data_IF_885053767080
#
_entry.id   IF_885053767080
#
_cell.length_a   1.000
_cell.length_b   1.000
_cell.length_c   1.000
_cell.angle_alpha   90.00
_cell.angle_beta   90.00
_cell.angle_gamma   90.00
#
_symmetry.space_group_name_H-M   'P 1'
#
loop_
_entity.id
_entity.type
_entity.pdbx_description
1 polymer ?
#
# COMPACT_ATOMS: atom_id res chain seq x y z
N UNK A 1 47.17 -21.46 10.78
CA UNK A 1 46.99 -20.12 9.51
C UNK A 1 46.68 -20.86 8.95
N UNK A 2 44.67 -20.75 8.96
CA UNK A 2 44.26 -20.56 7.86
C UNK A 2 43.83 -19.41 6.92
N UNK A 3 44.57 -19.31 5.53
CA UNK A 3 44.66 -18.10 5.10
C UNK A 3 43.37 -17.65 4.02
N UNK A 4 42.28 -17.28 5.26
CA UNK A 4 41.23 -16.85 4.17
C UNK A 4 41.99 -15.71 2.72
N UNK A 5 41.57 -15.78 1.63
CA UNK A 5 41.82 -15.79 0.70
C UNK A 5 40.61 -14.97 0.57
N UNK A 6 40.64 -13.26 0.68
CA UNK A 6 39.37 -12.30 0.13
C UNK A 6 39.70 -12.29 -1.18
N UNK A 7 38.92 -12.85 -1.76
CA UNK A 7 38.81 -12.91 -3.28
C UNK A 7 38.58 -11.27 -3.89
N UNK A 8 39.81 -11.10 -4.03
CA UNK A 8 39.71 -9.15 -4.07
C UNK A 8 39.53 -8.85 -5.63
N UNK A 9 39.33 -9.93 -6.48
CA UNK A 9 39.05 -9.83 -8.20
C UNK A 9 37.46 -10.23 -7.96
N UNK A 10 36.29 -10.82 -7.56
CA UNK A 10 35.13 -11.18 -8.20
C UNK A 10 34.23 -10.35 -8.10
N UNK A 11 33.89 -9.22 -9.05
CA UNK A 11 32.44 -8.50 -9.37
C UNK A 11 31.79 -8.77 -8.21
N UNK A 12 30.80 -7.78 -7.22
CA UNK A 12 29.96 -7.85 -6.09
C UNK A 12 28.78 -8.80 -6.50
N UNK A 13 28.51 -9.95 -5.95
CA UNK A 13 27.27 -10.32 -6.05
C UNK A 13 26.16 -9.59 -6.13
N UNK A 14 25.32 -9.57 -7.30
CA UNK A 14 23.97 -8.56 -7.15
C UNK A 14 23.08 -8.92 -6.49
N UNK A 15 22.24 -8.37 -6.06
CA UNK A 15 21.31 -9.13 -4.51
C UNK A 15 19.77 -9.42 -5.64
N UNK A 16 19.71 -10.82 -4.34
CA UNK A 16 18.01 -11.19 -4.81
C UNK A 16 18.82 -12.39 -5.89
N UNK A 17 17.47 -11.83 -6.59
CA UNK A 17 17.57 -12.91 -8.00
C UNK A 17 18.10 -12.52 -9.43
N UNK A 18 18.72 -11.23 -9.05
CA UNK A 18 19.73 -10.34 -10.08
C UNK A 18 21.09 -11.37 -9.63
N UNK A 19 21.49 -11.89 -9.00
CA UNK A 19 22.64 -12.68 -8.11
C UNK A 19 22.38 -14.21 -8.77
N UNK A 20 21.61 -14.59 -8.11
CA UNK A 20 21.02 -16.07 -7.99
C UNK A 20 19.58 -15.79 -8.57
N UNK A 21 19.07 -16.37 -9.86
CA UNK A 21 17.66 -17.15 -9.74
C UNK A 21 16.72 -17.67 -9.11
N UNK A 22 17.45 -18.77 -8.21
CA UNK A 22 16.58 -19.26 -7.66
C UNK A 22 16.12 -18.87 -6.27
N UNK A 23 16.66 -17.63 -6.35
CA UNK A 23 16.81 -16.75 -5.20
C UNK A 23 15.47 -16.76 -4.67
N UNK A 24 14.88 -16.96 -3.28
CA UNK A 24 13.67 -17.15 -3.02
C UNK A 24 13.70 -16.20 -1.44
N UNK A 25 12.31 -15.75 -0.90
CA UNK A 25 12.61 -14.56 0.55
C UNK A 25 13.24 -15.28 1.49
N UNK A 26 13.33 -17.28 1.53
CA UNK A 26 13.70 -18.10 2.79
C UNK A 26 15.35 -17.73 2.44
N UNK A 27 15.96 -17.57 1.20
CA UNK A 27 17.10 -17.59 0.95
C UNK A 27 18.04 -16.61 1.17
N UNK A 28 17.25 -15.36 0.98
CA UNK A 28 17.63 -14.05 0.64
C UNK A 28 18.61 -13.54 1.77
N UNK A 29 19.54 -13.46 1.96
CA UNK A 29 20.50 -13.19 3.08
C UNK A 29 19.89 -11.55 3.94
N UNK A 30 19.27 -11.06 3.03
CA UNK A 30 18.54 -9.91 3.48
C UNK A 30 17.27 -9.68 4.63
N UNK A 31 16.78 -10.91 4.14
CA UNK A 31 14.83 -11.20 4.79
C UNK A 31 15.21 -11.52 6.38
N UNK A 32 14.50 -10.45 6.71
CA UNK A 32 14.42 -10.82 8.21
C UNK A 32 13.43 -12.02 8.58
N UNK A 33 14.97 -12.51 9.54
CA UNK A 33 14.30 -14.34 9.63
C UNK A 33 12.83 -14.35 10.41
N UNK A 34 12.19 -13.67 11.47
CA UNK A 34 11.15 -13.57 11.87
C UNK A 34 9.99 -13.23 11.04
N UNK A 35 10.63 -12.43 10.21
CA UNK A 35 8.98 -12.38 8.93
C UNK A 35 9.06 -13.82 8.18
N UNK A 36 10.25 -14.44 7.92
CA UNK A 36 10.50 -15.43 6.56
C UNK A 36 9.73 -16.68 7.91
N UNK A 37 10.09 -16.60 9.03
CA UNK A 37 9.46 -17.84 9.87
C UNK A 37 7.56 -18.10 9.61
N UNK A 38 7.28 -16.17 9.94
CA UNK A 38 6.12 -16.33 10.16
C UNK A 38 5.50 -16.33 8.21
N UNK A 39 5.92 -16.15 7.37
CA UNK A 39 5.53 -16.82 6.07
C UNK A 39 5.88 -18.18 5.72
N UNK A 40 6.29 -18.78 6.46
CA UNK A 40 6.48 -20.39 6.28
C UNK A 40 5.35 -21.21 6.10
N UNK A 41 4.25 -21.34 7.18
CA UNK A 41 3.20 -21.26 7.14
C UNK A 41 2.28 -21.19 6.20
N UNK A 42 2.49 -20.54 5.57
CA UNK A 42 1.89 -20.22 4.34
C UNK A 42 2.41 -20.24 3.31
N UNK A 43 3.55 -21.14 3.33
CA UNK A 43 4.25 -21.07 1.79
C UNK A 43 5.07 -19.51 0.97
N UNK A 44 4.45 -18.33 1.82
CA UNK A 44 5.27 -17.18 1.44
C UNK A 44 6.49 -16.93 1.60
N UNK A 45 7.43 -17.92 2.21
CA UNK A 45 8.16 -17.46 2.04
C UNK A 45 9.46 -18.36 0.75
N UNK A 46 8.96 -18.90 -0.23
CA UNK A 46 9.16 -19.80 -1.29
C UNK A 46 8.70 -18.99 -2.26
N UNK A 47 8.98 -19.50 -3.40
CA UNK A 47 8.30 -18.85 -4.94
C UNK A 47 7.28 -18.96 -4.96
N UNK A 48 6.39 -18.00 -5.21
CA UNK A 48 5.21 -18.64 -5.42
C UNK A 48 4.50 -19.39 -6.92
N UNK A 49 3.38 -20.52 -6.65
CA UNK A 49 2.84 -21.30 -8.12
C UNK A 49 2.97 -20.47 -8.83
N UNK A 50 3.04 -21.03 -10.08
CA UNK A 50 2.65 -20.57 -11.29
C UNK A 50 0.87 -20.31 -11.36
N UNK A 51 0.68 -18.58 -11.93
CA UNK A 51 -0.76 -18.34 -11.60
C UNK A 51 -1.74 -18.93 -12.96
N UNK A 52 -2.79 -19.48 -12.97
CA UNK A 52 -3.47 -19.84 -14.13
C UNK A 52 -3.68 -18.71 -15.29
N UNK A 53 -3.82 -17.98 -15.36
CA UNK A 53 -4.74 -17.08 -15.69
C UNK A 53 -2.96 -16.26 -16.05
N UNK A 54 -3.16 -15.31 -17.18
CA UNK A 54 -1.86 -14.11 -17.96
C UNK A 54 -3.08 -13.08 -18.01
N UNK A 55 -3.01 -11.76 -18.80
CA UNK A 55 -3.25 -10.45 -18.80
C UNK A 55 -4.17 -10.43 -20.08
N UNK A 56 -3.84 -11.85 -20.63
CA UNK A 56 -5.08 -12.28 -22.17
C UNK A 56 -5.66 -12.93 -22.46
N UNK A 57 -5.74 -13.53 -20.64
CA UNK A 57 -6.88 -14.34 -20.38
C UNK A 57 -8.35 -13.54 -20.25
N UNK A 58 -9.67 -14.79 -20.92
CA UNK A 58 -10.22 -14.39 -20.64
C UNK A 58 -11.21 -13.33 -19.05
N UNK A 59 -11.63 -12.40 -19.36
CA UNK A 59 -12.59 -11.61 -18.08
C UNK A 59 -12.96 -12.24 -16.89
N UNK A 60 -14.02 -13.35 -17.42
CA UNK A 60 -14.41 -14.13 -16.18
C UNK A 60 -13.29 -14.96 -15.59
N UNK A 61 -12.31 -15.53 -16.06
CA UNK A 61 -11.33 -16.23 -15.63
C UNK A 61 -10.28 -15.63 -14.65
N UNK A 62 -10.22 -14.33 -14.90
CA UNK A 62 -9.50 -13.37 -14.46
C UNK A 62 -10.09 -12.89 -13.26
N UNK A 63 -11.37 -12.81 -13.35
CA UNK A 63 -12.30 -12.70 -11.87
C UNK A 63 -12.09 -13.85 -10.80
N UNK A 64 -12.80 -14.69 -11.61
CA UNK A 64 -12.67 -15.78 -10.98
C UNK A 64 -11.29 -16.40 -10.23
N UNK A 65 -10.07 -16.22 -11.04
CA UNK A 65 -9.03 -15.85 -10.04
C UNK A 65 -8.41 -15.10 -8.88
N UNK A 66 -9.32 -13.72 -9.06
CA UNK A 66 -9.44 -12.47 -7.62
C UNK A 66 -9.96 -13.38 -7.07
N UNK A 67 -11.29 -13.47 -6.97
CA UNK A 67 -12.06 -14.02 -6.15
C UNK A 67 -11.63 -15.45 -4.91
N UNK A 68 -11.02 -15.75 -5.83
CA UNK A 68 -9.92 -17.03 -4.99
C UNK A 68 -8.76 -16.95 -4.25
N UNK A 69 -8.19 -15.75 -5.04
CA UNK A 69 -7.00 -15.13 -4.38
C UNK A 69 -7.47 -14.29 -2.96
N UNK A 70 -8.57 -13.51 -3.14
CA UNK A 70 -8.92 -12.90 -2.11
C UNK A 70 -9.25 -13.07 -0.86
N UNK A 71 -9.76 -14.69 -1.04
CA UNK A 71 -10.48 -15.16 -0.25
C UNK A 71 -8.86 -15.77 0.69
N UNK A 72 -8.13 -16.17 -0.17
CA UNK A 72 -6.80 -16.87 0.44
C UNK A 72 -6.06 -16.34 0.95
N UNK A 73 -5.71 -14.93 0.73
CA UNK A 73 -5.01 -13.90 1.35
C UNK A 73 -6.11 -13.24 2.82
N UNK A 74 -7.06 -13.05 2.25
CA UNK A 74 -7.93 -13.09 3.66
C UNK A 74 -7.79 -13.76 4.96
N UNK A 75 -8.10 -14.75 4.34
CA UNK A 75 -7.81 -16.49 5.04
C UNK A 75 -6.17 -16.58 5.90
N UNK A 76 -5.25 -16.13 5.11
CA UNK A 76 -3.31 -15.94 5.52
C UNK A 76 -3.38 -14.51 6.74
N UNK A 77 -4.00 -13.66 5.92
CA UNK A 77 -4.60 -12.51 6.99
C UNK A 77 -4.69 -12.30 8.28
N UNK A 78 -6.47 -13.26 7.95
CA UNK A 78 -6.83 -13.35 9.86
C UNK A 78 -6.16 -14.39 10.39
N UNK A 79 -4.97 -14.94 10.22
CA UNK A 79 -4.25 -15.60 11.19
C UNK A 79 -2.96 -15.19 11.49
N UNK A 80 -2.63 -14.48 10.75
CA UNK A 80 -1.02 -13.15 11.02
C UNK A 80 -1.58 -12.27 11.87
N UNK A 81 -3.06 -11.80 11.96
CA UNK A 81 -3.80 -11.15 13.37
C UNK A 81 -4.13 -11.88 14.19
N UNK A 82 -4.60 -13.12 14.35
CA UNK A 82 -5.53 -14.20 15.03
C UNK A 82 -4.67 -13.41 16.88
N UNK A 83 -5.53 -13.77 17.54
CA UNK A 83 -5.08 -13.99 19.32
C UNK A 83 -3.51 -12.52 19.63
N UNK A 84 -4.05 -11.61 18.54
CA UNK A 84 -3.14 -10.38 19.11
C UNK A 84 -3.83 -9.90 20.12
N UNK A 85 -3.44 -9.64 21.55
CA UNK A 85 -3.85 -8.41 22.63
C UNK A 85 -5.38 -7.49 21.68
N UNK A 86 -6.27 -7.51 22.91
CA UNK A 86 -7.38 -6.45 22.10
C UNK A 86 -6.37 -4.80 22.57
N UNK A 87 -6.56 -3.89 21.72
CA UNK A 87 -5.80 -2.60 21.80
C UNK A 87 -7.79 -2.01 22.48
N UNK A 88 -7.81 -1.25 23.85
CA UNK A 88 -8.81 -1.11 24.79
C UNK A 88 -8.81 0.26 24.56
N UNK A 89 -8.12 0.92 24.46
CA UNK A 89 -7.86 2.79 24.38
C UNK A 89 -8.86 3.27 23.06
N UNK A 90 -9.30 2.43 22.37
CA UNK A 90 -9.84 2.52 21.07
C UNK A 90 -11.59 2.56 20.81
N UNK A 91 -11.95 3.30 20.42
CA UNK A 91 -13.05 3.39 20.03
C UNK A 91 -13.84 3.61 18.47
N UNK A 92 -14.27 2.46 17.90
CA UNK A 92 -14.88 2.37 16.59
C UNK A 92 -16.59 2.65 16.16
N UNK A 93 -16.42 3.31 15.29
CA UNK A 93 -17.91 3.35 14.62
C UNK A 93 -17.93 3.22 13.15
N UNK A 94 -18.79 3.18 12.62
CA UNK A 94 -18.72 2.77 11.23
C UNK A 94 -20.61 4.01 10.84
N UNK A 95 -19.75 5.26 10.18
CA UNK A 95 -20.46 5.96 8.70
C UNK A 95 -20.94 5.25 7.60
N UNK A 96 -22.16 5.82 7.06
CA UNK A 96 -21.99 5.66 5.50
C UNK A 96 -22.67 6.59 5.14
N UNK A 97 -21.93 7.14 4.12
CA UNK A 97 -22.08 7.83 3.22
C UNK A 97 -22.66 8.28 1.69
N UNK A 98 -22.73 8.95 0.56
CA UNK A 98 -23.23 8.60 -0.18
C UNK A 98 -22.24 8.94 -1.50
N UNK A 99 -21.97 8.49 -2.36
CA UNK A 99 -20.90 8.67 -2.99
C UNK A 99 -21.22 9.40 -4.25
N UNK A 100 -20.39 9.97 -5.11
CA UNK A 100 -20.47 10.86 -6.07
C UNK A 100 -21.54 10.18 -7.25
N UNK A 101 -21.23 8.74 -7.21
CA UNK A 101 -22.00 7.81 -8.34
C UNK A 101 -23.06 7.01 -7.50
N UNK A 102 -23.90 7.88 -7.07
CA UNK A 102 -25.24 7.71 -5.64
C UNK A 102 -24.99 5.99 -5.11
N UNK A 103 -23.47 5.31 -4.93
CA UNK A 103 -23.56 4.48 -4.21
C UNK A 103 -23.32 4.70 -2.88
N UNK A 104 -23.44 3.79 -2.00
CA UNK A 104 -23.22 3.31 -0.61
C UNK A 104 -21.65 3.43 -0.02
N UNK A 105 -20.86 4.38 0.64
CA UNK A 105 -19.49 4.07 1.15
C UNK A 105 -19.44 3.96 2.57
N UNK A 106 -18.71 3.05 2.64
CA UNK A 106 -18.69 3.23 4.05
C UNK A 106 -17.39 3.22 5.42
N UNK A 107 -17.71 4.18 6.15
CA UNK A 107 -16.39 4.51 6.77
C UNK A 107 -16.22 4.21 8.20
N UNK A 108 -14.73 3.53 8.27
CA UNK A 108 -14.88 3.20 9.62
C UNK A 108 -14.00 3.91 10.24
N UNK A 109 -14.35 4.53 11.22
CA UNK A 109 -13.85 5.47 12.19
C UNK A 109 -13.17 4.72 13.04
N UNK A 110 -11.96 4.63 13.99
CA UNK A 110 -11.27 4.91 15.06
C UNK A 110 -10.60 6.03 15.40
N UNK A 111 -11.29 5.89 16.85
CA UNK A 111 -11.09 7.48 18.06
C UNK A 111 -9.92 6.80 19.37
N UNK A 112 -9.06 7.49 19.36
CA UNK A 112 -8.79 7.12 20.70
C UNK A 112 -10.21 7.54 21.95
N UNK A 113 -10.09 7.28 23.27
CA UNK A 113 -11.16 7.17 23.89
C UNK A 113 -10.82 8.82 24.82
N UNK A 114 -9.51 8.97 25.12
CA UNK A 114 -9.37 10.17 26.11
C UNK A 114 -8.49 11.02 25.64
N UNK A 115 -9.10 11.24 24.41
CA UNK A 115 -8.51 12.72 23.21
C UNK A 115 -9.03 13.76 24.15
N UNK A 116 -8.37 14.58 24.68
CA UNK A 116 -8.29 15.88 25.12
C UNK A 116 -8.54 17.17 24.29
N UNK A 117 -8.55 17.08 23.17
CA UNK A 117 -8.47 17.95 22.20
C UNK A 117 -8.53 17.77 20.44
N UNK A 118 -8.51 18.77 19.59
CA UNK A 118 -8.29 18.22 18.34
C UNK A 118 -7.12 17.59 17.67
N UNK A 119 -6.83 15.96 17.14
CA UNK A 119 -5.69 14.88 16.84
C UNK A 119 -5.95 15.19 15.05
N UNK A 120 -4.99 14.82 14.46
CA UNK A 120 -4.57 14.37 13.01
C UNK A 120 -4.91 13.37 12.91
N UNK A 121 -6.20 13.35 11.67
CA UNK A 121 -6.34 11.85 10.98
C UNK A 121 -5.58 11.65 10.38
N UNK A 122 -5.68 10.40 9.87
CA UNK A 122 -4.93 9.33 8.93
C UNK A 122 -6.76 8.98 8.09
N UNK A 123 -6.43 9.26 7.04
CA UNK A 123 -6.95 8.90 6.03
C UNK A 123 -6.88 7.99 5.53
N UNK A 124 -7.24 6.68 5.64
CA UNK A 124 -6.87 5.42 5.24
C UNK A 124 -7.10 4.84 4.00
N UNK A 125 -6.22 4.42 3.32
CA UNK A 125 -6.84 3.71 1.82
C UNK A 125 -6.00 2.38 2.05
N UNK A 126 -6.82 1.25 1.83
CA UNK A 126 -5.99 0.04 1.99
C UNK A 126 -5.62 -0.59 0.88
N UNK A 127 -4.66 -1.38 0.69
CA UNK A 127 -4.21 -2.51 -0.46
C UNK A 127 -4.95 -3.07 -0.93
N UNK A 128 -4.32 -3.93 -1.57
CA UNK A 128 -5.48 -4.80 -2.70
C UNK A 128 -4.93 -4.68 -4.00
N UNK A 129 -3.96 -4.17 -4.76
CA UNK A 129 -3.96 -3.43 -5.91
C UNK A 129 -5.18 -3.13 -6.72
N UNK A 130 -5.72 -2.00 -5.60
CA UNK A 130 -7.12 -1.54 -6.02
C UNK A 130 -8.24 -2.41 -6.68
N UNK A 131 -8.07 -3.94 -6.51
CA UNK A 131 -9.39 -4.73 -7.31
C UNK A 131 -9.69 -5.70 -5.94
N UNK A 132 -8.69 -5.96 -4.72
CA UNK A 132 -9.59 -7.05 -3.81
C UNK A 132 -8.88 -7.00 -2.63
N UNK A 133 -9.80 -7.45 -1.48
CA UNK A 133 -9.88 -6.96 -0.13
C UNK A 133 -10.69 -6.20 0.39
N UNK A 134 -11.27 -5.84 1.95
CA UNK A 134 -11.69 -4.89 2.32
C UNK A 134 -11.20 -4.06 3.24
N UNK A 135 -11.58 -2.99 3.72
CA UNK A 135 -11.09 -2.36 4.99
C UNK A 135 -11.69 -2.98 6.23
N UNK A 136 -12.53 -3.24 6.16
CA UNK A 136 -13.32 -4.27 7.27
C UNK A 136 -12.60 -5.54 7.53
N UNK A 137 -11.12 -5.63 6.78
CA UNK A 137 -10.70 -7.12 7.01
C UNK A 137 -9.22 -6.40 8.39
N UNK A 138 -9.25 -7.94 9.37
CA UNK A 138 -8.58 -7.74 10.06
C UNK A 138 -7.28 -6.91 10.41
N UNK A 139 -6.56 -6.71 9.05
CA UNK A 139 -5.18 -6.43 9.44
C UNK A 139 -5.33 -4.94 9.26
N UNK A 140 -6.51 -4.42 8.32
CA UNK A 140 -6.59 -2.85 8.35
C UNK A 140 -7.03 -2.54 9.26
N UNK A 141 -8.20 -3.18 10.10
CA UNK A 141 -9.29 -2.95 11.37
C UNK A 141 -7.97 -2.49 12.29
N UNK A 142 -6.87 -3.43 12.42
CA UNK A 142 -5.94 -3.61 13.57
C UNK A 142 -5.05 -2.78 13.17
N UNK A 143 -4.68 -1.83 11.98
CA UNK A 143 -3.46 -1.27 11.92
C UNK A 143 -4.35 0.38 11.93
N UNK A 144 -5.81 0.30 11.35
CA UNK A 144 -6.16 1.97 11.93
C UNK A 144 -6.50 2.18 13.58
N UNK A 145 -6.44 0.39 14.42
CA UNK A 145 -6.51 0.98 16.13
C UNK A 145 -5.35 1.34 16.25
N UNK A 146 -4.08 0.73 15.78
CA UNK A 146 -2.78 0.83 16.04
C UNK A 146 -2.03 2.35 15.97
N UNK A 147 -3.03 2.88 15.26
CA UNK A 147 -3.05 4.58 14.63
C UNK A 147 -3.74 5.18 16.19
N UNK A 148 -4.74 4.92 15.65
CA UNK A 148 -5.92 5.54 17.04
C UNK A 148 -5.13 5.42 18.23
N UNK A 149 -4.47 4.53 18.94
CA UNK A 149 -4.08 4.16 20.19
C UNK A 149 -2.98 5.30 20.36
N UNK A 150 -2.56 5.14 19.26
CA UNK A 150 -1.27 6.41 19.48
C UNK A 150 -1.31 8.15 19.27
N UNK A 151 -2.60 8.32 19.19
CA UNK A 151 -3.59 9.22 19.31
C UNK A 151 -3.72 9.83 17.99
N UNK A 152 -3.96 9.29 16.97
CA UNK A 152 -4.67 9.60 15.87
C UNK A 152 -6.18 9.40 15.68
N UNK A 153 -6.94 10.33 14.60
CA UNK A 153 -7.94 9.62 14.02
C UNK A 153 -7.61 8.81 12.88
N UNK A 154 -8.70 7.85 12.90
CA UNK A 154 -7.94 6.77 11.73
C UNK A 154 -9.44 6.33 10.88
N UNK A 155 -9.51 7.09 9.89
CA UNK A 155 -10.82 6.69 9.00
C UNK A 155 -10.45 5.97 7.53
N UNK A 156 -10.71 4.77 7.85
CA UNK A 156 -10.88 3.48 6.71
C UNK A 156 -11.79 3.60 5.57
N UNK A 157 -11.53 4.17 4.34
CA UNK A 157 -12.83 3.72 3.19
C UNK A 157 -13.19 2.84 2.80
N UNK A 158 -14.07 2.22 2.51
CA UNK A 158 -14.52 0.73 2.19
C UNK A 158 -14.79 1.36 0.58
N UNK A 159 -14.06 1.26 -0.21
CA UNK A 159 -14.47 1.61 -1.41
C UNK A 159 -14.35 0.61 -2.45
N UNK A 160 -15.18 0.57 -3.88
CA UNK A 160 -15.64 -0.31 -4.93
C UNK A 160 -14.06 -0.86 -5.27
N UNK A 161 -14.19 -2.25 -5.48
CA UNK A 161 -12.81 -2.95 -5.91
C UNK A 161 -13.07 -2.90 -7.39
N UNK A 162 -12.00 -3.14 -7.98
CA UNK A 162 -12.00 -3.55 -9.75
C UNK A 162 -12.59 -5.43 -9.64
N UNK A 163 -11.90 -6.33 -8.49
CA UNK A 163 -12.87 -7.09 -8.66
C UNK A 163 -13.14 -7.65 -7.13
N UNK A 164 -13.12 -8.99 -7.27
CA UNK A 164 -13.66 -9.40 -5.77
C UNK A 164 -14.84 -9.18 -5.34
N UNK A 165 -14.86 -9.66 -3.79
CA UNK A 165 -16.09 -9.00 -3.24
C UNK A 165 -16.92 -8.17 -3.16
N UNK A 166 -15.63 -6.56 -3.44
CA UNK A 166 -16.34 -5.35 -3.91
C UNK A 166 -16.56 -5.21 -5.53
N UNK A 167 -16.05 -6.21 -5.95
CA UNK A 167 -15.90 -5.43 -7.61
C UNK A 167 -17.32 -6.36 -8.14
N UNK A 168 -17.24 -5.68 -9.65
CA UNK A 168 -16.44 -5.19 -10.59
C UNK A 168 -16.39 -3.84 -10.66
N UNK A 169 -15.37 -3.15 -10.16
CA UNK A 169 -15.82 -1.56 -10.70
C UNK A 169 -14.78 -1.14 -11.30
N UNK A 170 -14.38 -1.39 -12.65
CA UNK A 170 -12.73 -0.65 -13.11
C UNK A 170 -12.64 0.81 -12.66
N UNK A 171 -11.44 1.23 -12.70
CA UNK A 171 -10.86 2.63 -12.55
C UNK A 171 -12.01 3.67 -13.66
N UNK A 172 -12.20 4.71 -13.22
CA UNK A 172 -12.24 5.62 -11.66
C UNK A 172 -12.90 4.98 -10.22
N UNK A 173 -13.84 4.00 -10.57
CA UNK A 173 -14.60 3.51 -9.42
C UNK A 173 -14.11 4.14 -7.84
N UNK A 174 -13.05 3.27 -7.50
CA UNK A 174 -12.57 2.99 -6.17
C UNK A 174 -11.91 4.49 -5.84
N UNK A 175 -11.45 5.23 -6.65
CA UNK A 175 -10.98 6.46 -6.52
C UNK A 175 -11.94 7.90 -6.51
N UNK A 176 -12.77 7.38 -7.23
CA UNK A 176 -14.44 8.80 -6.56
C UNK A 176 -14.72 8.12 -5.53
N UNK A 177 -14.87 7.18 -4.74
CA UNK A 177 -15.18 6.55 -3.52
C UNK A 177 -14.25 7.06 -2.50
N UNK A 178 -12.28 6.81 -2.67
CA UNK A 178 -11.74 7.47 -2.10
C UNK A 178 -12.02 9.29 -2.18
N UNK A 179 -12.15 10.21 -3.19
CA UNK A 179 -12.14 11.84 -2.95
C UNK A 179 -13.92 11.78 -2.09
N UNK A 180 -15.34 10.99 -2.18
CA UNK A 180 -16.33 11.05 -1.49
C UNK A 180 -15.98 11.31 -0.24
N UNK A 181 -15.15 10.04 0.41
CA UNK A 181 -14.73 9.88 2.05
C UNK A 181 -13.69 10.88 2.28
N UNK A 182 -12.93 11.19 1.56
CA UNK A 182 -12.19 12.20 2.10
C UNK A 182 -12.49 14.03 2.01
N UNK A 183 -13.84 13.62 1.39
CA UNK A 183 -14.37 15.56 1.33
C UNK A 183 -15.26 15.01 2.14
N UNK A 184 -16.07 14.26 2.58
CA UNK A 184 -16.95 14.50 3.90
C UNK A 184 -15.83 14.08 4.90
N UNK A 185 -14.79 13.40 4.94
CA UNK A 185 -14.05 14.32 6.58
C UNK A 185 -13.71 15.43 6.60
N UNK A 186 -13.52 15.65 5.61
CA UNK A 186 -12.81 17.15 5.27
C UNK A 186 -14.16 18.24 6.18
N UNK A 187 -14.92 17.84 5.63
CA UNK A 187 -16.49 19.10 5.87
C UNK A 187 -17.04 18.32 7.17
N UNK A 188 -16.45 17.21 7.66
CA UNK A 188 -16.85 16.80 9.31
C UNK A 188 -15.75 17.12 10.34
N UNK A 189 -14.60 17.86 10.09
CA UNK A 189 -13.31 17.74 10.87
C UNK A 189 -13.81 18.35 12.08
N UNK A 190 -14.72 19.67 12.35
CA UNK A 190 -15.12 19.82 13.64
C UNK A 190 -16.06 19.19 14.55
N UNK A 191 -16.77 18.05 14.09
CA UNK A 191 -17.40 16.43 14.32
C UNK A 191 -16.58 15.92 14.97
N UNK A 192 -15.52 15.27 13.87
CA UNK A 192 -14.77 14.75 14.75
C UNK A 192 -13.49 14.46 15.23
N UNK A 193 -13.29 16.20 15.69
CA UNK A 193 -12.36 16.62 16.58
C UNK A 193 -10.77 16.31 15.48
N UNK A 194 -10.99 16.72 14.06
CA UNK A 194 -9.51 16.75 13.37
C UNK A 194 -8.80 17.85 13.25
N UNK A 195 -7.39 17.86 13.39
CA UNK A 195 -6.93 19.13 13.68
C UNK A 195 -6.63 18.83 12.04
N UNK A 196 -5.52 17.89 11.31
CA UNK A 196 -5.11 17.90 10.10
C UNK A 196 -5.49 16.39 9.37
N UNK A 197 -5.65 16.24 8.13
CA UNK A 197 -5.72 15.02 7.36
C UNK A 197 -4.27 14.81 6.62
N UNK A 198 -4.21 13.25 6.51
CA UNK A 198 -2.90 12.93 6.27
C UNK A 198 -3.38 11.59 5.32
N UNK A 199 -3.58 11.79 3.88
CA UNK A 199 -4.25 10.33 3.12
C UNK A 199 -2.82 9.96 2.89
N UNK A 200 -2.89 7.94 3.64
CA UNK A 200 -2.44 6.78 3.61
C UNK A 200 -2.71 5.75 3.68
N UNK A 201 -1.50 5.01 3.20
CA UNK A 201 -1.95 3.52 2.53
C UNK A 201 -0.99 2.98 1.88
N UNK A 202 -1.23 1.83 1.62
CA UNK A 202 0.09 0.59 1.32
C UNK A 202 -0.45 -0.04 0.21
N UNK A 203 0.94 -0.63 -0.79
CA UNK A 203 -0.02 -0.94 -2.31
C UNK A 203 -0.51 -0.29 -3.21
N UNK A 204 -1.57 -1.01 -3.13
CA UNK A 204 -2.81 -0.27 -3.75
C UNK A 204 -3.37 0.57 -3.32
N UNK A 205 -3.58 0.65 -2.04
CA UNK A 205 -4.12 1.64 -1.16
C UNK A 205 -2.73 2.57 -1.21
N UNK A 206 -1.54 2.62 -1.39
CA UNK A 206 -0.54 3.76 -1.54
C UNK A 206 -0.95 4.78 -2.99
N UNK A 207 -0.98 3.36 -4.15
CA UNK A 207 -1.76 4.07 -5.82
C UNK A 207 -2.62 4.79 -5.22
N UNK A 208 -3.99 4.69 -4.70
CA UNK A 208 -4.92 5.54 -4.61
C UNK A 208 -4.88 6.69 -3.45
N UNK A 209 -4.07 6.39 -2.71
CA UNK A 209 -2.88 7.88 -1.81
C UNK A 209 -2.63 9.14 -2.61
N UNK A 210 -2.21 8.01 -3.69
CA UNK A 210 -1.40 9.74 -4.66
C UNK A 210 -2.47 9.91 -5.52
N UNK A 211 -3.10 9.37 -6.05
CA UNK A 211 -4.21 9.31 -7.20
C UNK A 211 -4.87 10.36 -6.33
N UNK A 212 -5.40 9.93 -5.26
CA UNK A 212 -6.46 11.26 -4.05
C UNK A 212 -5.82 12.50 -4.20
N UNK A 213 -4.61 12.62 -3.61
CA UNK A 213 -3.88 13.84 -4.00
C UNK A 213 -3.46 14.49 -5.09
N UNK A 214 -3.08 14.16 -6.52
CA UNK A 214 -3.16 14.17 -7.86
C UNK A 214 -4.72 14.82 -8.33
N UNK A 215 -5.68 14.17 -8.09
CA UNK A 215 -7.13 14.29 -8.24
C UNK A 215 -7.50 15.37 -7.62
N UNK A 216 -7.09 15.50 -6.15
CA UNK A 216 -7.75 16.75 -5.23
C UNK A 216 -7.12 18.09 -6.00
N UNK A 217 -5.65 18.09 -6.02
CA UNK A 217 -5.32 19.20 -6.85
C UNK A 217 -5.79 19.41 -8.57
N UNK A 218 -6.20 18.22 -9.12
CA UNK A 218 -6.74 18.61 -10.43
C UNK A 218 -8.62 19.12 -10.38
N UNK A 219 -8.64 19.00 -9.43
CA UNK A 219 -10.09 19.90 -9.04
C UNK A 219 -10.19 21.08 -7.94
N UNK A 220 -8.84 21.21 -7.46
CA UNK A 220 -9.09 22.41 -6.82
C UNK A 220 -9.31 22.53 -5.53
N UNK A 221 -8.96 21.31 -4.72
CA UNK A 221 -9.30 20.48 -3.69
C UNK A 221 -7.88 20.31 -2.47
N UNK A 222 -7.17 20.56 -3.05
CA UNK A 222 -6.10 21.03 -2.58
C UNK A 222 -6.02 21.05 -0.97
N UNK A 223 -6.80 21.66 -0.34
CA UNK A 223 -6.83 22.34 0.83
C UNK A 223 -7.22 21.59 1.76
N UNK A 224 -7.57 19.97 1.13
CA UNK A 224 -8.16 18.88 1.97
C UNK A 224 -6.97 18.32 2.69
N UNK A 225 -6.13 18.37 1.85
CA UNK A 225 -4.47 16.91 2.41
C UNK A 225 -3.93 18.17 2.83
N UNK A 226 -3.67 17.91 4.33
CA UNK A 226 -2.55 18.84 5.16
C UNK A 226 -0.90 17.77 4.60
N UNK A 227 -1.29 16.36 4.22
CA UNK A 227 -0.11 15.61 3.85
C UNK A 227 -0.62 14.19 3.56
N UNK A 228 1.18 13.49 3.04
CA UNK A 228 0.44 12.43 2.67
C UNK A 228 1.29 11.51 2.52
N UNK A 229 1.13 10.52 3.27
CA UNK A 229 2.00 9.20 3.85
C UNK A 229 1.82 7.70 2.86
N UNK A 230 2.15 7.67 1.19
CA UNK A 230 2.06 6.31 0.88
C UNK A 230 3.21 5.09 1.21
N UNK A 231 2.89 4.14 1.36
CA UNK A 231 4.09 2.63 1.97
C UNK A 231 3.92 1.48 0.46
N UNK A 232 4.77 1.23 0.44
CA UNK A 232 5.11 0.53 -0.71
C UNK A 232 4.37 0.59 -1.97
N UNK A 233 3.97 1.90 -2.79
CA UNK A 233 3.45 2.33 -3.71
C UNK A 233 3.36 1.14 -4.82
N UNK A 234 1.88 0.52 -5.44
CA UNK A 234 1.54 0.21 -6.51
C UNK A 234 1.41 1.03 -7.50
N UNK A 235 2.61 1.47 -8.35
CA UNK A 235 2.19 3.01 -9.50
C UNK A 235 2.55 2.81 -10.68
N UNK A 236 3.39 1.46 -11.09
CA UNK A 236 3.76 1.91 -12.52
C UNK A 236 3.12 1.12 -13.39
N UNK A 237 2.25 0.07 -13.17
CA UNK A 237 0.96 -0.13 -14.14
C UNK A 237 1.21 -1.13 -14.84
N UNK A 238 2.31 -1.56 -15.00
CA UNK A 238 3.49 -2.54 -16.32
C UNK A 238 4.16 -3.53 -15.83
N UNK A 239 3.40 -4.21 -15.11
CA UNK A 239 4.50 -4.85 -14.47
C UNK A 239 4.64 -6.39 -15.29
N UNK A 240 3.88 -6.87 -16.27
CA UNK A 240 4.36 -7.09 -17.12
C UNK A 240 5.33 -7.62 -18.57
N UNK A 241 5.81 -5.72 -18.74
CA UNK A 241 6.77 -5.58 -19.46
C UNK A 241 8.22 -5.66 -18.94
N UNK A 242 8.36 -5.30 -17.37
CA UNK A 242 9.25 -4.77 -16.31
C UNK A 242 10.14 -4.13 -17.06
N UNK A 243 10.10 -3.06 -16.51
CA UNK A 243 10.67 -1.97 -16.81
C UNK A 243 12.42 -1.99 -16.35
N UNK A 244 13.07 -1.88 -17.10
CA UNK A 244 14.61 -1.77 -16.94
C UNK A 244 15.09 -0.87 -16.45
N UNK A 245 14.55 0.05 -15.97
CA UNK A 245 14.74 1.11 -15.05
C UNK A 245 14.32 0.68 -13.66
N UNK A 246 13.38 -0.19 -13.74
CA UNK A 246 13.04 -0.78 -12.59
C UNK A 246 13.17 -2.41 -11.65
N UNK A 247 14.92 -2.28 -11.70
CA UNK A 247 15.82 -3.35 -11.30
C UNK A 247 15.06 -4.46 -10.11
N UNK A 248 14.09 -3.75 -9.32
CA UNK A 248 13.44 -4.49 -8.07
C UNK A 248 12.51 -5.49 -8.73
N UNK A 249 11.88 -5.37 -9.93
CA UNK A 249 10.88 -5.73 -10.63
C UNK A 249 11.39 -7.34 -11.09
N UNK A 250 13.17 -7.58 -11.19
CA UNK A 250 13.79 -8.71 -11.55
C UNK A 250 14.20 -9.11 -9.79
N UNK A 251 14.95 -8.46 -8.93
CA UNK A 251 15.22 -8.60 -7.99
C UNK A 251 14.65 -9.59 -6.91
N UNK A 252 13.59 -9.06 -7.30
CA UNK A 252 12.61 -9.19 -5.88
C UNK A 252 11.32 -10.33 -6.04
N UNK A 253 11.31 -10.29 -7.72
CA UNK A 253 9.96 -10.98 -8.32
C UNK A 253 9.52 -12.34 -7.78
N UNK A 254 8.48 -12.34 -7.10
CA UNK A 254 7.87 -13.46 -6.27
C UNK A 254 8.44 -13.35 -4.97
N UNK A 255 8.83 -12.10 -4.58
CA UNK A 255 9.07 -12.17 -2.86
C UNK A 255 7.58 -11.39 -2.36
N UNK A 256 6.78 -12.48 -2.08
CA UNK A 256 5.17 -12.37 -1.94
C UNK A 256 3.85 -12.04 -2.39
N UNK A 257 4.31 -11.20 -3.26
CA UNK A 257 3.88 -10.79 -4.64
C UNK A 257 4.99 -11.24 -5.95
N UNK A 258 3.82 -11.50 -7.34
CA UNK A 258 4.69 -11.41 -8.40
C UNK A 258 4.29 -10.58 -9.62
N UNK A 259 5.15 -10.21 -10.48
CA UNK A 259 4.69 -9.36 -11.69
C UNK A 259 3.96 -10.04 -12.53
N UNK A 260 3.30 -11.36 -12.57
CA UNK A 260 2.76 -12.12 -13.41
C UNK A 260 1.12 -11.50 -13.05
N UNK A 261 1.07 -11.83 -11.50
CA UNK A 261 -0.04 -11.71 -10.41
C UNK A 261 -0.59 -9.81 -10.92
N UNK A 262 0.64 -9.09 -10.88
CA UNK A 262 0.11 -7.57 -10.67
C UNK A 262 -0.37 -7.34 -12.03
N UNK A 263 0.42 -7.93 -13.54
CA UNK A 263 0.06 -7.53 -14.95
C UNK A 263 -2.00 -8.07 -14.79
N UNK A 264 -2.23 -9.54 -14.19
CA UNK A 264 -3.33 -9.74 -14.04
C UNK A 264 -4.35 -8.52 -13.62
N UNK A 265 -4.30 -8.16 -12.34
CA UNK A 265 -4.96 -7.45 -11.54
C UNK A 265 -4.67 -6.05 -12.36
N UNK A 266 -3.42 -5.70 -12.88
CA UNK A 266 -3.58 -4.47 -13.85
C UNK A 266 -4.54 -4.24 -14.67
N UNK A 267 -5.09 -5.65 -15.37
CA UNK A 267 -6.05 -5.27 -16.69
C UNK A 267 -7.37 -5.59 -15.97
N UNK A 268 -7.60 -5.92 -14.83
CA UNK A 268 -8.88 -6.37 -14.04
C UNK A 268 -9.17 -4.53 -13.96
N UNK A 269 -8.16 -3.72 -13.41
CA UNK A 269 -8.59 -2.43 -12.88
C UNK A 269 -8.63 -1.35 -13.99
N UNK A 270 -7.95 -1.59 -15.30
CA UNK A 270 -8.33 -1.03 -16.27
C UNK A 270 -8.00 -1.96 -17.45
N UNK A 271 -9.58 -1.91 -17.39
CA UNK A 271 -9.64 -3.73 -19.00
C UNK A 271 -9.22 -3.63 -20.32
N UNK A 272 -9.32 -2.52 -20.35
CA UNK A 272 -9.18 -1.14 -22.31
C UNK A 272 -8.09 -1.30 -22.28
N UNK A 273 -7.11 -0.76 -21.01
CA UNK A 273 -5.77 -0.15 -20.89
C UNK A 273 -6.04 1.62 -21.69
N UNK A 274 -6.93 1.93 -21.29
CA UNK A 274 -7.01 3.17 -21.89
C UNK A 274 -6.29 4.03 -21.15
N UNK A 275 -5.85 3.97 -19.77
CA UNK A 275 -5.68 4.54 -18.77
C UNK A 275 -4.05 4.71 -18.43
N UNK A 276 -3.11 3.72 -19.32
CA UNK A 276 -1.79 3.12 -18.69
C UNK A 276 -1.18 4.48 -18.56
N UNK A 277 -1.19 5.37 -19.71
CA UNK A 277 -0.14 7.05 -18.96
C UNK A 277 -1.54 8.02 -18.20
N UNK A 278 -2.44 7.83 -17.39
CA UNK A 278 -3.13 8.32 -16.97
C UNK A 278 -2.65 8.49 -15.38
N UNK A 279 -2.15 9.67 -14.78
CA UNK A 279 -1.20 9.51 -13.76
C UNK A 279 -2.66 9.68 -12.45
N UNK A 280 -3.41 9.27 -12.85
CA UNK A 280 -4.68 9.14 -11.58
C UNK A 280 -5.58 7.63 -11.91
N UNK A 281 -4.54 6.78 -13.09
CA UNK A 281 -4.53 5.47 -12.37
C UNK A 281 -3.06 4.71 -12.38
N UNK A 282 -2.24 4.97 -12.70
CA UNK A 282 -1.03 4.68 -12.46
C UNK A 282 -0.42 6.09 -12.21
N UNK A 283 -0.02 6.40 -10.84
CA UNK A 283 0.90 7.51 -10.81
C UNK A 283 2.28 7.46 -10.83
N UNK A 284 2.89 6.65 -11.24
CA UNK A 284 4.16 6.36 -12.07
C UNK A 284 4.20 7.93 -13.27
N UNK A 285 3.15 7.78 -13.73
CA UNK A 285 3.45 8.53 -15.08
C UNK A 285 3.36 10.20 -15.09
N UNK A 286 3.08 10.43 -13.58
CA UNK A 286 2.95 11.72 -13.38
C UNK A 286 3.78 13.19 -13.47
N UNK A 287 3.47 13.76 -14.74
CA UNK A 287 4.34 14.84 -14.73
C UNK A 287 4.86 15.89 -13.67
N UNK A 288 5.91 16.50 -13.91
CA UNK A 288 6.53 17.64 -13.31
C UNK A 288 5.23 18.36 -12.40
N UNK A 289 4.79 18.61 -14.24
CA UNK A 289 3.63 19.68 -13.62
C UNK A 289 2.14 19.61 -12.85
N UNK A 290 1.92 17.95 -12.78
CA UNK A 290 0.74 17.34 -11.93
C UNK A 290 1.07 17.40 -10.91
N UNK A 291 2.58 17.22 -10.32
CA UNK A 291 3.13 17.24 -9.07
C UNK A 291 3.51 18.14 -7.91
N UNK A 292 3.96 19.72 -8.88
CA UNK A 292 4.44 21.02 -8.32
C UNK A 292 2.89 21.34 -7.83
N UNK A 293 3.55 21.71 -5.97
CA UNK A 293 2.50 22.29 -5.01
C UNK A 293 1.54 21.33 -4.57
N UNK A 294 1.87 20.09 -4.78
CA UNK A 294 1.39 18.98 -3.44
C UNK A 294 1.75 19.07 -2.26
N UNK A 295 1.08 19.00 -1.52
CA UNK A 295 1.17 19.05 0.42
C UNK A 295 2.57 17.66 0.35
N UNK A 296 3.24 17.91 1.80
CA UNK A 296 4.33 17.40 1.77
C UNK A 296 3.94 15.73 1.75
N UNK A 297 5.36 14.97 1.23
CA UNK A 297 4.85 13.44 1.39
C UNK A 297 5.81 12.76 2.07
N UNK A 298 5.37 11.49 2.22
CA UNK A 298 6.47 10.71 2.94
C UNK A 298 6.26 9.32 1.50
N UNK A 299 7.21 8.77 1.19
CA UNK A 299 7.18 7.49 0.50
C UNK A 299 7.98 6.89 1.68
N UNK A 300 7.41 5.18 1.58
CA UNK A 300 8.53 4.12 2.23
C UNK A 300 8.22 2.95 1.46
N UNK A 301 9.47 2.45 1.53
CA UNK A 301 9.55 1.50 0.33
C UNK A 301 10.08 -0.13 1.31
N UNK A 302 9.76 -0.85 0.81
CA UNK A 302 10.36 -1.85 1.52
C UNK A 302 11.58 -2.74 0.42
N UNK A 303 12.37 -3.71 1.81
CA UNK A 303 13.67 -3.45 0.87
C UNK A 303 13.62 -4.64 -0.11
N UNK A 304 12.66 -5.86 0.32
CA UNK A 304 12.93 -7.09 -0.60
C UNK A 304 11.77 -6.98 -0.73
N UNK A 305 11.45 -5.73 -1.81
CA UNK A 305 9.64 -5.55 -2.32
C UNK A 305 10.00 -5.48 -4.01
N UNK A 306 9.09 -5.91 -4.83
CA UNK A 306 9.12 -6.07 -6.34
C UNK A 306 9.27 -4.35 -6.78
N UNK A 307 7.92 -3.69 -5.88
CA UNK A 307 7.83 -2.34 -5.99
C UNK A 307 8.72 -1.36 -5.34
N UNK A 308 9.56 -1.57 -5.00
CA UNK A 308 10.72 -0.89 -4.24
C UNK A 308 11.49 0.55 -5.48
N UNK A 309 11.50 0.55 -6.70
CA UNK A 309 12.09 1.41 -7.35
C UNK A 309 11.00 2.26 -8.29
N UNK A 310 9.99 1.44 -7.82
CA UNK A 310 8.97 2.05 -8.95
C UNK A 310 8.24 3.71 -7.72
N UNK A 311 8.46 3.21 -6.34
CA UNK A 311 8.29 3.70 -5.27
C UNK A 311 9.41 4.99 -5.31
N UNK A 312 10.82 4.46 -4.88
CA UNK A 312 11.89 5.55 -5.05
C UNK A 312 11.26 6.36 -6.21
N UNK A 313 11.23 5.70 -7.51
CA UNK A 313 11.06 7.10 -9.01
C UNK A 313 10.19 8.09 -8.52
N UNK A 314 9.19 7.25 -7.62
CA UNK A 314 7.38 8.30 -7.40
C UNK A 314 8.57 9.67 -6.52
N UNK A 315 8.95 9.02 -5.24
CA UNK A 315 9.63 10.26 -4.88
C UNK A 315 10.66 10.84 -5.53
N UNK A 316 11.82 10.57 -5.95
CA UNK A 316 12.37 11.48 -6.87
C UNK A 316 11.48 12.51 -7.68
N UNK A 317 10.58 11.78 -8.46
CA UNK A 317 9.69 13.25 -9.11
C UNK A 317 9.70 13.98 -8.26
N UNK A 318 8.54 13.70 -7.56
CA UNK A 318 8.23 15.00 -6.29
C UNK A 318 9.52 15.85 -5.98
N UNK A 319 10.66 15.34 -5.60
CA UNK A 319 11.80 15.79 -5.02
C UNK A 319 11.87 16.85 -6.33
N UNK A 320 12.39 16.29 -7.60
CA UNK A 320 12.54 17.55 -8.98
C UNK A 320 10.77 18.24 -8.62
N UNK A 321 9.95 18.15 -8.40
CA UNK A 321 8.79 19.31 -8.56
C UNK A 321 9.14 19.65 -7.69
N UNK A 322 9.73 19.87 -6.80
CA UNK A 322 9.82 20.85 -5.59
C UNK A 322 9.15 20.73 -4.31
N UNK A 323 8.82 19.45 -4.52
CA UNK A 323 7.48 19.01 -3.00
C UNK A 323 8.20 18.39 -1.76
N UNK A 324 7.76 18.92 -0.91
CA UNK A 324 8.72 18.57 0.66
C UNK A 324 8.63 17.04 0.44
N UNK A 325 9.30 16.59 0.80
CA UNK A 325 9.49 14.66 0.73
C UNK A 325 10.92 14.22 1.32
N UNK A 326 10.27 13.10 2.34
CA UNK A 326 11.73 12.49 2.48
C UNK A 326 11.21 10.80 1.90
N UNK A 327 12.14 10.02 1.44
CA UNK A 327 11.38 8.37 1.59
C UNK A 327 12.52 7.87 2.86
N UNK A 328 12.24 6.83 3.30
CA UNK A 328 12.84 5.70 3.68
C UNK A 328 12.57 4.14 3.20
N UNK A 329 13.36 3.25 3.51
CA UNK A 329 13.55 1.62 3.18
C UNK A 329 13.21 1.26 4.56
N UNK A 330 12.45 0.17 4.53
CA UNK A 330 12.23 -0.89 5.95
C UNK A 330 12.66 -2.00 5.23
N UNK A 331 14.08 -1.95 6.00
CA UNK A 331 15.46 -3.11 5.48
C UNK A 331 14.92 -4.49 6.36
N UNK A 332 15.06 -5.39 5.69
CA UNK A 332 14.57 -6.76 5.97
C UNK A 332 13.08 -7.63 5.59
N UNK A 333 12.28 -6.33 5.20
CA UNK A 333 11.15 -6.51 4.41
C UNK A 333 10.43 -6.72 3.34
N UNK A 334 9.77 -7.81 3.26
CA UNK A 334 9.22 -8.02 2.10
C UNK A 334 7.59 -6.80 1.37
N UNK A 335 7.23 -7.06 0.44
CA UNK A 335 6.20 -6.40 0.55
C UNK A 335 4.76 -6.27 1.41
N UNK A 336 4.92 -4.90 2.17
CA UNK A 336 3.85 -4.24 3.07
C UNK A 336 4.21 -5.44 4.75
N UNK A 337 6.06 -5.81 4.99
CA UNK A 337 6.02 -6.34 5.90
C UNK A 337 5.83 -6.00 6.75
N UNK A 338 5.46 -4.64 6.64
CA UNK A 338 5.90 -3.46 8.31
C UNK A 338 4.20 -3.28 8.42
N UNK A 339 3.37 -3.76 7.53
CA UNK A 339 2.21 -3.70 7.86
C UNK A 339 1.57 -4.96 7.98
N UNK A 340 1.94 -6.27 7.77
CA UNK A 340 1.29 -7.54 7.78
C UNK A 340 1.82 -7.96 8.93
N UNK A 341 2.76 -8.13 9.38
CA UNK A 341 3.46 -8.96 10.16
C UNK A 341 3.58 -8.63 11.88
N UNK A 342 2.81 -7.93 12.41
CA UNK A 342 2.61 -7.25 13.49
C UNK A 342 2.81 -8.43 14.67
N UNK A 343 2.70 -9.83 14.54
CA UNK A 343 2.97 -10.57 15.71
C UNK A 343 4.54 -11.38 15.51
N UNK A 344 4.71 -11.18 14.40
CA UNK A 344 6.41 -11.53 14.14
C UNK A 344 7.57 -10.34 14.23
N UNK A 345 7.57 -9.37 13.78
CA UNK A 345 8.34 -8.15 13.51
C UNK A 345 7.59 -6.84 13.99
N UNK A 346 6.87 -7.00 15.37
CA UNK A 346 6.30 -5.79 15.88
C UNK A 346 7.06 -4.49 16.23
N UNK A 347 8.37 -4.82 16.53
CA UNK A 347 9.18 -3.53 16.47
C UNK A 347 9.36 -2.71 15.20
N UNK A 348 9.87 -3.54 13.93
CA UNK A 348 9.66 -2.82 12.63
C UNK A 348 8.29 -2.13 12.64
N UNK A 349 6.92 -3.20 12.85
CA UNK A 349 5.49 -2.75 12.82
C UNK A 349 5.46 -0.94 13.08
N UNK A 350 5.66 -1.03 14.61
CA UNK A 350 5.48 -0.05 15.13
C UNK A 350 6.20 1.10 15.23
N UNK A 351 7.48 0.46 14.17
CA UNK A 351 8.48 1.72 13.65
C UNK A 351 7.78 2.92 12.98
N UNK A 352 7.14 1.75 11.69
CA UNK A 352 6.28 2.44 10.91
C UNK A 352 4.93 3.53 11.20
N UNK A 353 4.53 2.75 11.86
CA UNK A 353 2.84 3.53 12.65
C UNK A 353 3.61 4.93 13.58
N UNK A 354 4.81 5.12 14.36
CA UNK A 354 5.71 5.72 14.86
C UNK A 354 6.15 7.08 13.96
N UNK A 355 6.56 6.17 12.84
CA UNK A 355 6.89 7.48 11.73
C UNK A 355 5.78 8.13 11.09
N UNK A 356 4.92 7.54 11.19
CA UNK A 356 3.29 8.18 10.44
C UNK A 356 2.91 9.35 11.61
N UNK A 357 2.97 8.49 12.43
CA UNK A 357 2.23 9.67 14.17
C UNK A 357 3.59 10.80 13.67
N UNK A 358 4.86 10.62 13.68
CA UNK A 358 6.04 11.71 14.17
C UNK A 358 5.66 12.42 12.74
N UNK A 359 5.42 11.97 11.23
CA UNK A 359 4.84 12.57 9.93
C UNK A 359 3.51 13.33 10.34
N UNK A 360 2.62 13.24 10.77
CA UNK A 360 1.37 13.90 11.21
C UNK A 360 1.60 14.99 12.04
N UNK A 361 2.09 15.20 12.90
CA UNK A 361 3.01 16.09 14.40
C UNK A 361 3.68 16.85 13.50
N UNK A 362 4.37 16.79 12.48
CA UNK A 362 5.45 17.52 11.92
C UNK A 362 5.01 18.54 11.01
N UNK A 363 3.67 18.05 10.46
CA UNK A 363 2.71 19.08 9.69
C UNK A 363 2.31 20.17 10.50
#
# INVERSE_FOLDING_TARGET
MTTSTHNIGAQPLLPGRLGNPDRVLKTDPRADPRLVAACAPFALDAAPPPIPVHAGSPWQAKLDYVAASEAGMEGVFAELFADLPPITNVERRTEVIRGVDGNDIRLYIHTPKNASGPLPCVYHIHGGGMVMLTAAGATYARWRDELAALGLVALGVEFRNGGGTLGNHPFPAGLNDCMSGLQWTFDHKATLKISKIIVSGESGGGNLTLATCLKAKKDGKLAQIDGVYALCPYIYGAWAQKGKELPSLYENDGYLIACDQMAVLATIYDPENKNNRNPLCWPYNATRVDLQGLPPHVISVNELDPLRDEGLKYYQMLLAAGVRVYSRTVNGTCHAGDVLFRKAIPDVYAATIRDIKGFADAL
#
